data_IF_425834736416
#
_entry.id   IF_425834736416
#
_cell.length_a   1.000
_cell.length_b   1.000
_cell.length_c   1.000
_cell.angle_alpha   90.00
_cell.angle_beta   90.00
_cell.angle_gamma   90.00
#
_symmetry.space_group_name_H-M   'P 1'
#
loop_
_entity.id
_entity.type
_entity.pdbx_description
1 polymer ?
#
# COMPACT_ATOMS: atom_id res chain seq x y z
N UNK A 1 4.29 -31.83 -5.50
CA UNK A 1 4.93 -32.77 -5.88
C UNK A 1 5.67 -33.96 -4.86
N UNK A 2 4.42 -34.71 -4.34
CA UNK A 2 4.97 -35.55 -3.56
C UNK A 2 5.85 -36.85 -3.79
N UNK A 3 7.23 -36.33 -3.21
CA UNK A 3 8.02 -37.61 -3.10
C UNK A 3 7.78 -38.14 -1.74
N UNK A 4 7.19 -40.11 -1.86
CA UNK A 4 7.01 -40.99 -1.03
C UNK A 4 8.35 -41.41 -0.86
N UNK A 5 9.43 -40.84 0.40
CA UNK A 5 10.46 -41.39 0.47
C UNK A 5 10.26 -42.30 1.22
N UNK A 6 9.85 -43.45 0.73
CA UNK A 6 9.76 -44.96 1.97
C UNK A 6 10.91 -45.12 2.65
N UNK A 7 10.80 -45.42 4.18
CA UNK A 7 11.29 -45.49 4.97
C UNK A 7 12.26 -47.23 5.39
N UNK A 8 11.44 -47.44 4.12
CA UNK A 8 11.82 -49.13 3.78
C UNK A 8 13.07 -49.64 3.44
N UNK A 9 13.73 -48.38 3.40
CA UNK A 9 15.34 -48.94 2.33
C UNK A 9 16.29 -48.51 2.72
N UNK A 10 16.64 -48.32 4.50
CA UNK A 10 17.85 -47.87 4.98
C UNK A 10 17.96 -48.89 6.17
N UNK A 11 16.94 -50.18 6.00
CA UNK A 11 17.13 -51.31 6.43
C UNK A 11 17.87 -52.73 6.45
N UNK A 12 19.55 -52.94 6.70
CA UNK A 12 19.15 -54.52 6.37
C UNK A 12 18.53 -55.65 6.73
N UNK A 13 17.92 -55.83 5.63
CA UNK A 13 16.30 -56.62 5.98
C UNK A 13 16.78 -58.23 6.09
N UNK A 14 18.12 -58.64 6.94
CA UNK A 14 18.75 -59.38 7.47
C UNK A 14 19.00 -59.61 9.11
N UNK A 15 18.02 -58.64 9.82
CA UNK A 15 18.83 -58.39 11.28
C UNK A 15 17.12 -58.18 12.10
N UNK A 16 16.08 -58.66 11.92
CA UNK A 16 14.74 -58.98 12.51
C UNK A 16 14.84 -60.61 12.72
N UNK A 17 15.84 -61.26 12.44
CA UNK A 17 15.47 -62.91 12.46
C UNK A 17 16.84 -63.73 13.36
N UNK A 18 15.98 -64.06 14.75
CA UNK A 18 17.41 -64.55 15.36
C UNK A 18 17.51 -63.58 16.72
N UNK A 19 16.98 -62.97 17.43
CA UNK A 19 17.46 -63.50 19.17
C UNK A 19 16.69 -64.94 19.58
N UNK A 20 17.60 -65.95 19.43
CA UNK A 20 17.10 -66.82 20.22
C UNK A 20 16.91 -66.47 21.81
N UNK A 21 15.97 -66.27 22.31
CA UNK A 21 15.23 -66.72 23.57
C UNK A 21 15.90 -68.28 24.17
N UNK A 22 17.39 -68.26 24.48
CA UNK A 22 17.81 -69.18 25.20
C UNK A 22 17.80 -69.18 26.65
N UNK A 23 16.47 -69.73 26.63
CA UNK A 23 15.08 -69.82 28.04
C UNK A 23 14.43 -70.98 28.17
N UNK A 24 14.64 -72.21 29.26
CA UNK A 24 14.46 -73.16 29.20
C UNK A 24 14.84 -74.51 28.86
N UNK A 25 15.40 -74.35 27.08
CA UNK A 25 15.85 -75.69 26.71
C UNK A 25 17.08 -76.06 26.87
N UNK A 26 17.94 -74.82 27.16
CA UNK A 26 19.56 -75.34 27.46
C UNK A 26 19.48 -75.14 29.21
N UNK A 27 18.85 -74.93 29.84
CA UNK A 27 18.62 -75.22 31.22
C UNK A 27 17.71 -76.62 31.56
N UNK A 28 16.75 -77.12 30.93
CA UNK A 28 16.65 -78.07 31.28
C UNK A 28 17.57 -79.34 31.09
N UNK A 29 17.75 -79.60 29.82
CA UNK A 29 19.15 -79.91 29.30
C UNK A 29 20.31 -79.97 30.50
N UNK A 30 20.33 -79.12 30.89
CA UNK A 30 21.69 -79.18 32.08
C UNK A 30 20.86 -79.83 33.50
N UNK A 31 19.73 -78.95 33.63
CA UNK A 31 19.34 -80.20 34.85
C UNK A 31 18.89 -81.43 34.61
N UNK A 32 18.59 -81.76 33.97
CA UNK A 32 18.58 -83.40 32.95
C UNK A 32 19.81 -84.01 33.23
N UNK A 33 20.78 -83.11 32.75
CA UNK A 33 22.04 -83.56 33.32
C UNK A 33 22.92 -83.55 34.86
N UNK A 34 22.53 -83.10 35.03
CA UNK A 34 22.66 -82.68 36.96
C UNK A 34 21.60 -83.98 37.70
N UNK A 35 20.61 -84.21 37.06
CA UNK A 35 19.58 -85.36 37.89
C UNK A 35 19.98 -86.72 37.59
N UNK A 36 20.79 -87.15 36.53
CA UNK A 36 21.31 -88.28 36.03
C UNK A 36 22.58 -88.45 36.66
N UNK A 37 23.23 -87.44 37.40
CA UNK A 37 24.36 -87.77 37.92
C UNK A 37 23.94 -88.15 39.51
N UNK A 38 23.06 -87.87 39.93
CA UNK A 38 22.09 -87.95 41.49
C UNK A 38 21.94 -89.18 41.84
N UNK A 39 21.16 -89.93 40.25
CA UNK A 39 20.68 -91.50 40.72
C UNK A 39 21.71 -92.28 40.48
N UNK A 40 22.81 -91.88 39.82
CA UNK A 40 23.80 -92.67 39.99
C UNK A 40 24.81 -92.94 40.97
N UNK A 41 25.03 -91.87 41.70
CA UNK A 41 25.50 -91.85 42.84
C UNK A 41 24.45 -92.68 44.41
N UNK A 42 23.25 -92.54 44.10
CA UNK A 42 22.63 -93.30 44.68
C UNK A 42 22.03 -94.59 44.34
N UNK A 43 22.33 -95.06 43.24
CA UNK A 43 22.52 -96.82 43.10
C UNK A 43 23.87 -97.05 43.53
N UNK A 44 25.36 -96.16 43.75
CA UNK A 44 26.89 -96.56 44.01
C UNK A 44 26.39 -96.57 45.97
N UNK A 45 25.30 -95.92 46.26
CA UNK A 45 25.44 -96.22 47.94
C UNK A 45 24.74 -97.35 48.66
N UNK A 46 23.85 -97.83 47.45
CA UNK A 46 23.08 -98.93 47.79
C UNK A 46 23.21 -100.27 47.19
N UNK A 47 24.23 -100.56 46.82
CA UNK A 47 24.35 -102.16 46.33
C UNK A 47 25.07 -102.94 47.26
N UNK A 48 24.44 -104.13 47.02
CA UNK A 48 24.56 -105.49 47.95
C UNK A 48 26.06 -106.18 47.57
N UNK A 49 26.27 -106.95 48.70
CA UNK A 49 27.88 -107.91 48.05
C UNK A 49 28.26 -108.83 46.98
N UNK A 50 26.25 -108.99 46.17
CA UNK A 50 26.43 -109.48 45.44
C UNK A 50 26.79 -108.71 43.60
N UNK A 51 26.50 -107.13 43.74
CA UNK A 51 26.49 -106.81 42.40
C UNK A 51 28.20 -106.61 42.28
N UNK A 52 29.30 -106.51 43.29
CA UNK A 52 30.20 -106.23 43.72
C UNK A 52 31.32 -107.78 42.92
N UNK A 53 29.95 -108.45 42.86
CA UNK A 53 29.99 -109.82 42.26
C UNK A 53 30.35 -110.09 40.72
N UNK A 54 29.43 -109.45 40.13
CA UNK A 54 28.48 -109.24 38.62
C UNK A 54 30.02 -108.30 38.22
N UNK A 55 29.79 -107.49 38.78
CA UNK A 55 30.91 -106.68 38.19
C UNK A 55 32.39 -106.50 38.07
N UNK A 56 33.03 -107.92 38.32
CA UNK A 56 33.89 -108.63 38.08
C UNK A 56 34.30 -110.15 36.82
N UNK A 57 32.48 -110.04 36.09
CA UNK A 57 32.65 -110.44 34.92
C UNK A 57 32.40 -109.81 33.55
N UNK A 58 31.83 -108.32 33.53
CA UNK A 58 32.11 -107.74 32.59
C UNK A 58 32.97 -106.64 32.37
N UNK A 59 34.04 -106.01 32.18
CA UNK A 59 34.81 -104.98 31.80
C UNK A 59 33.89 -103.78 31.28
N UNK A 60 34.46 -102.63 31.70
CA UNK A 60 34.70 -101.81 30.96
C UNK A 60 32.96 -101.51 30.09
N UNK A 61 31.81 -100.94 30.29
CA UNK A 61 30.92 -99.62 29.77
C UNK A 61 30.85 -97.85 30.59
N UNK A 62 30.70 -98.50 32.28
CA UNK A 62 30.62 -96.74 32.86
C UNK A 62 31.46 -95.61 33.34
N UNK A 63 32.81 -95.99 32.67
CA UNK A 63 33.69 -94.83 33.21
C UNK A 63 33.99 -94.11 32.18
N UNK A 64 33.93 -94.51 30.74
CA UNK A 64 33.65 -94.18 29.57
C UNK A 64 32.73 -93.62 29.22
N UNK A 65 31.04 -93.92 29.60
CA UNK A 65 30.31 -92.63 29.94
C UNK A 65 30.39 -91.56 30.18
N UNK A 66 31.33 -91.46 31.77
CA UNK A 66 31.02 -90.40 32.43
C UNK A 66 32.45 -89.68 31.46
N UNK A 67 33.97 -90.27 30.99
CA UNK A 67 34.23 -88.78 30.46
C UNK A 67 33.53 -88.60 29.09
N UNK A 68 33.09 -89.26 28.32
CA UNK A 68 31.76 -88.95 27.26
C UNK A 68 30.94 -87.55 27.56
N UNK A 69 30.49 -87.48 28.63
CA UNK A 69 29.37 -86.83 29.35
C UNK A 69 30.08 -85.66 29.83
N UNK A 70 31.35 -85.59 30.42
CA UNK A 70 32.42 -84.73 30.49
C UNK A 70 32.91 -83.52 29.60
N UNK A 71 33.26 -84.24 28.86
CA UNK A 71 33.22 -83.75 27.21
C UNK A 71 32.23 -83.20 26.80
N UNK A 72 30.81 -83.55 26.37
CA UNK A 72 30.32 -83.40 25.95
C UNK A 72 29.75 -81.68 26.82
N UNK A 73 29.85 -81.76 28.13
CA UNK A 73 28.90 -80.50 28.78
C UNK A 73 30.19 -79.55 28.37
N UNK A 74 31.50 -79.20 28.59
CA UNK A 74 32.55 -78.40 28.32
C UNK A 74 32.51 -78.51 27.07
N UNK A 75 32.43 -79.06 26.41
CA UNK A 75 31.56 -78.39 24.65
C UNK A 75 30.75 -77.71 24.41
N UNK A 76 29.26 -78.01 25.49
CA UNK A 76 28.66 -77.28 25.05
C UNK A 76 28.69 -75.53 25.95
N UNK A 77 29.20 -75.66 26.95
CA UNK A 77 29.77 -74.39 27.69
C UNK A 77 30.96 -73.92 27.15
N UNK A 78 32.14 -74.47 26.35
CA UNK A 78 32.84 -73.86 25.25
C UNK A 78 32.07 -72.91 23.66
N UNK A 79 30.80 -74.18 23.60
CA UNK A 79 29.86 -73.16 22.22
C UNK A 79 29.07 -72.15 22.77
N UNK A 80 28.81 -71.99 24.15
CA UNK A 80 27.97 -70.96 24.52
C UNK A 80 28.81 -69.78 25.21
N UNK A 81 30.27 -69.69 25.55
CA UNK A 81 30.73 -69.08 25.93
C UNK A 81 31.22 -68.24 24.27
N UNK A 82 31.67 -68.75 23.12
CA UNK A 82 31.88 -68.57 22.29
C UNK A 82 30.94 -67.95 21.48
N UNK A 83 29.33 -68.51 21.52
CA UNK A 83 28.21 -67.80 20.42
C UNK A 83 28.19 -65.86 21.69
N UNK A 84 27.90 -66.09 22.99
CA UNK A 84 27.74 -65.38 23.58
C UNK A 84 28.94 -63.87 23.12
N UNK A 85 30.61 -64.59 22.97
CA UNK A 85 31.61 -63.70 22.33
C UNK A 85 31.00 -63.33 21.13
N UNK A 86 30.46 -63.79 19.76
CA UNK A 86 30.13 -63.39 18.64
C UNK A 86 29.01 -62.74 19.21
N UNK A 87 28.06 -63.01 19.53
CA UNK A 87 27.11 -61.96 19.57
C UNK A 87 27.26 -60.71 20.37
N UNK A 88 28.15 -60.47 21.46
CA UNK A 88 28.62 -59.33 21.54
C UNK A 88 29.13 -58.66 20.89
N UNK A 89 30.11 -59.02 20.02
CA UNK A 89 30.76 -58.67 18.92
C UNK A 89 29.96 -58.31 17.50
N UNK A 90 28.54 -58.63 17.55
CA UNK A 90 27.90 -58.19 16.50
C UNK A 90 26.99 -56.88 17.21
N UNK A 91 26.71 -57.11 18.14
CA UNK A 91 26.31 -55.79 19.20
C UNK A 91 27.17 -54.52 19.10
N UNK A 92 28.42 -54.92 19.49
CA UNK A 92 29.05 -53.48 19.30
C UNK A 92 29.30 -52.98 17.88
N UNK A 93 29.71 -54.22 16.87
CA UNK A 93 29.75 -53.35 15.61
C UNK A 93 28.24 -52.76 14.97
N UNK A 94 26.68 -53.30 15.84
CA UNK A 94 25.74 -52.33 15.55
C UNK A 94 25.93 -51.49 16.11
N UNK A 95 26.07 -50.96 17.43
CA UNK A 95 26.00 -49.98 17.84
C UNK A 95 26.63 -48.79 17.04
N UNK A 96 28.30 -49.34 16.92
CA UNK A 96 29.43 -48.42 16.19
C UNK A 96 28.94 -47.63 14.43
N UNK A 97 27.98 -48.66 13.76
CA UNK A 97 27.66 -48.56 13.02
C UNK A 97 26.07 -47.28 13.05
N UNK A 98 25.05 -48.00 13.80
CA UNK A 98 24.17 -46.74 14.22
C UNK A 98 24.37 -45.42 14.66
N UNK A 99 25.58 -45.09 15.69
CA UNK A 99 26.33 -43.97 16.20
C UNK A 99 27.24 -43.00 14.66
N UNK A 100 27.53 -43.66 13.86
CA UNK A 100 28.24 -43.35 12.75
C UNK A 100 27.00 -43.07 12.05
N UNK A 101 25.83 -43.97 11.61
CA UNK A 101 24.81 -43.59 10.88
C UNK A 101 24.06 -41.92 11.48
N UNK A 102 23.60 -41.85 12.80
CA UNK A 102 23.26 -40.91 13.82
C UNK A 102 24.22 -39.94 13.40
N UNK A 103 24.98 -39.65 13.62
CA UNK A 103 26.58 -38.32 13.67
C UNK A 103 25.85 -38.06 12.23
N UNK A 104 26.08 -38.67 11.43
CA UNK A 104 25.64 -38.56 9.71
C UNK A 104 24.44 -37.94 9.53
N UNK A 105 23.41 -38.56 10.30
CA UNK A 105 22.17 -37.94 10.23
C UNK A 105 21.92 -36.66 10.61
N UNK A 106 22.63 -36.32 11.98
CA UNK A 106 22.94 -35.09 12.92
C UNK A 106 23.65 -34.09 11.62
N UNK A 107 24.24 -34.29 11.13
CA UNK A 107 25.07 -33.11 10.33
C UNK A 107 24.63 -32.62 9.31
N UNK A 108 23.74 -33.83 8.60
CA UNK A 108 22.85 -33.62 7.27
C UNK A 108 21.50 -32.71 7.75
N UNK A 109 21.09 -33.34 9.01
CA UNK A 109 19.61 -32.36 9.75
C UNK A 109 20.49 -31.06 9.96
N UNK A 110 21.38 -30.58 10.15
CA UNK A 110 22.16 -29.23 10.56
C UNK A 110 22.27 -28.54 8.92
N UNK A 111 22.85 -29.21 8.12
CA UNK A 111 22.92 -28.61 7.15
C UNK A 111 21.76 -27.99 6.17
N UNK A 112 20.69 -29.11 6.13
CA UNK A 112 19.03 -29.19 5.75
C UNK A 112 18.66 -27.30 6.56
N UNK A 113 19.03 -27.47 7.47
CA UNK A 113 18.57 -26.35 8.94
C UNK A 113 19.13 -24.99 8.43
N UNK A 114 20.66 -24.81 8.39
CA UNK A 114 21.62 -23.64 8.02
C UNK A 114 20.98 -23.63 6.24
N UNK A 115 20.57 -24.00 5.40
CA UNK A 115 20.11 -24.00 4.42
C UNK A 115 18.90 -23.51 4.03
N UNK A 116 17.85 -23.72 4.98
CA UNK A 116 16.16 -23.47 5.14
C UNK A 116 16.70 -22.06 5.61
N UNK A 117 17.45 -21.67 7.06
CA UNK A 117 17.35 -20.62 7.26
C UNK A 117 17.91 -19.60 6.09
N UNK A 118 18.72 -20.01 5.73
CA UNK A 118 19.74 -18.85 4.84
C UNK A 118 18.51 -18.80 3.46
N UNK A 119 17.76 -19.55 3.04
CA UNK A 119 16.99 -19.30 2.08
C UNK A 119 15.68 -18.18 2.91
N UNK A 120 15.17 -18.76 4.00
CA UNK A 120 14.39 -17.73 4.73
C UNK A 120 14.47 -16.47 4.84
N UNK A 121 15.84 -16.15 4.99
CA UNK A 121 16.67 -14.44 4.85
C UNK A 121 16.29 -13.99 4.27
N UNK A 122 16.56 -15.26 2.41
CA UNK A 122 16.75 -14.64 1.27
C UNK A 122 15.16 -13.93 1.17
N UNK A 123 14.35 -14.65 1.49
CA UNK A 123 12.71 -14.70 0.90
C UNK A 123 12.26 -13.17 2.17
N UNK A 124 12.65 -13.28 3.27
CA UNK A 124 12.52 -12.00 4.06
C UNK A 124 13.21 -10.58 3.41
N UNK A 125 14.64 -10.36 3.09
CA UNK A 125 14.70 -9.39 2.21
C UNK A 125 13.99 -9.25 1.00
N UNK A 126 13.72 -10.47 0.10
CA UNK A 126 12.93 -10.00 -1.36
C UNK A 126 11.51 -9.40 -0.97
N UNK A 127 11.10 -9.81 0.60
CA UNK A 127 9.49 -9.13 0.58
C UNK A 127 9.74 -7.66 1.17
N UNK A 128 10.70 -7.49 2.23
CA UNK A 128 10.88 -6.27 2.57
C UNK A 128 11.84 -5.13 1.34
N UNK A 129 12.24 -5.86 -0.26
CA UNK A 129 12.57 -5.16 -0.64
C UNK A 129 11.47 -4.81 -1.86
N UNK A 130 10.46 -5.86 -1.72
CA UNK A 130 8.90 -5.64 -2.56
C UNK A 130 8.03 -4.61 -1.89
N UNK A 131 7.92 -4.26 -0.01
CA UNK A 131 7.66 -3.43 0.26
C UNK A 131 8.48 -2.14 -0.24
N UNK A 132 9.39 -2.11 -0.03
CA UNK A 132 9.56 -0.75 -0.33
C UNK A 132 9.67 -0.06 -1.77
N UNK A 133 9.74 -0.97 -2.52
CA UNK A 133 9.11 -0.53 -4.48
C UNK A 133 7.34 -0.28 -4.36
N UNK A 134 6.59 -1.20 -3.41
CA UNK A 134 5.17 -0.77 -3.37
C UNK A 134 4.98 0.47 -2.91
N UNK A 135 5.82 0.81 -1.42
CA UNK A 135 5.71 2.21 -0.99
C UNK A 135 6.05 3.37 -2.37
N UNK A 136 7.06 2.85 -2.97
CA UNK A 136 7.36 4.39 -3.90
C UNK A 136 6.66 4.36 -4.93
N UNK A 137 5.54 3.00 -5.06
CA UNK A 137 4.50 2.98 -6.45
C UNK A 137 3.60 3.74 -5.72
N UNK A 138 3.52 3.27 -4.52
CA UNK A 138 1.89 3.91 -3.81
C UNK A 138 1.80 5.78 -3.93
N UNK A 139 3.26 6.09 -3.21
CA UNK A 139 3.01 7.82 -3.77
C UNK A 139 3.25 8.25 -4.63
N UNK A 140 4.17 7.71 -6.12
CA UNK A 140 3.85 7.83 -7.33
C UNK A 140 2.65 7.95 -7.97
N UNK A 141 1.49 6.85 -7.59
CA UNK A 141 0.43 7.02 -7.92
C UNK A 141 -0.46 8.20 -7.08
N UNK A 142 -0.24 8.34 -6.19
CA UNK A 142 -0.71 9.14 -5.24
C UNK A 142 -0.54 10.57 -6.01
N UNK A 143 0.91 10.90 -6.08
CA UNK A 143 1.27 12.64 -6.66
C UNK A 143 0.29 12.23 -8.40
N UNK A 144 0.27 11.17 -9.20
CA UNK A 144 -0.13 11.37 -10.24
C UNK A 144 -1.38 11.87 -9.87
N UNK A 145 -2.33 11.21 -9.31
CA UNK A 145 -3.66 11.40 -9.06
C UNK A 145 -4.45 12.71 -8.48
N UNK A 146 -3.22 13.88 -7.51
CA UNK A 146 -3.54 14.86 -7.59
C UNK A 146 -3.14 15.84 -8.64
N UNK A 147 -2.11 15.14 -9.17
CA UNK A 147 -1.71 15.85 -10.82
C UNK A 147 -2.89 15.87 -11.58
N UNK A 148 -3.32 14.85 -12.37
CA UNK A 148 -4.84 14.69 -12.46
C UNK A 148 -6.09 15.54 -12.54
N UNK A 149 -6.29 15.47 -11.02
CA UNK A 149 -7.09 16.20 -10.38
C UNK A 149 -6.84 17.93 -10.64
N UNK A 150 -5.96 18.02 -10.53
CA UNK A 150 -5.49 19.89 -10.91
C UNK A 150 -5.69 19.73 -12.30
N UNK A 151 -5.39 18.90 -13.11
CA UNK A 151 -5.41 19.25 -14.74
C UNK A 151 -7.20 19.00 -15.35
N UNK A 152 -7.90 17.98 -14.81
CA UNK A 152 -9.48 18.12 -14.56
C UNK A 152 -9.66 19.53 -14.21
N UNK A 153 -10.01 20.16 -13.04
CA UNK A 153 -10.33 21.19 -12.32
C UNK A 153 -10.02 22.27 -13.76
N UNK A 154 -8.94 22.20 -14.18
CA UNK A 154 -8.32 23.37 -14.80
C UNK A 154 -9.12 23.43 -16.43
N UNK A 155 -9.22 21.95 -16.83
CA UNK A 155 -10.16 22.33 -18.06
C UNK A 155 -11.40 22.23 -18.16
N UNK A 156 -12.11 22.26 -16.48
CA UNK A 156 -13.41 22.24 -16.53
C UNK A 156 -13.40 23.43 -15.98
N UNK A 157 -13.14 24.32 -15.28
CA UNK A 157 -12.96 25.92 -15.06
C UNK A 157 -13.01 26.47 -16.74
N UNK A 158 -11.96 26.27 -17.38
CA UNK A 158 -11.83 26.74 -18.94
C UNK A 158 -13.09 26.42 -19.55
N UNK A 159 -13.66 25.14 -19.23
CA UNK A 159 -14.69 25.61 -20.39
C UNK A 159 -15.96 25.80 -20.08
N UNK A 160 -16.39 25.85 -18.04
CA UNK A 160 -17.24 26.96 -17.99
C UNK A 160 -17.18 28.31 -18.13
N UNK A 161 -15.52 28.95 -18.41
CA UNK A 161 -15.38 30.19 -18.98
C UNK A 161 -15.81 30.11 -20.49
N UNK A 162 -15.22 29.18 -20.78
CA UNK A 162 -15.37 29.43 -22.53
C UNK A 162 -16.84 28.99 -22.71
N UNK A 163 -17.97 28.44 -21.88
CA UNK A 163 -19.16 28.35 -22.04
C UNK A 163 -20.21 29.99 -21.34
N UNK A 164 -19.07 30.55 -20.89
CA UNK A 164 -19.66 32.07 -20.12
C UNK A 164 -19.72 33.38 -21.52
N UNK A 165 -18.14 33.06 -22.18
CA UNK A 165 -17.43 33.94 -23.01
C UNK A 165 -18.74 33.97 -24.61
N UNK A 166 -19.13 31.99 -25.03
CA UNK A 166 -19.72 31.85 -26.13
C UNK A 166 -21.19 32.61 -25.84
N UNK A 167 -21.57 32.63 -24.47
CA UNK A 167 -22.95 33.02 -24.23
C UNK A 167 -23.33 34.11 -24.42
N UNK A 168 -22.15 34.83 -23.60
CA UNK A 168 -22.05 36.79 -24.26
C UNK A 168 -22.30 36.41 -25.78
N UNK A 169 -20.76 36.24 -26.43
CA UNK A 169 -21.23 36.37 -27.87
C UNK A 169 -21.92 36.01 -28.80
N UNK A 170 -23.13 35.10 -28.29
CA UNK A 170 -24.26 34.96 -29.10
C UNK A 170 -25.59 35.96 -28.51
N UNK A 171 -25.15 36.81 -27.51
CA UNK A 171 -26.21 37.48 -27.47
C UNK A 171 -27.00 36.73 -26.25
N UNK A 172 -26.97 35.62 -25.60
CA UNK A 172 -27.79 35.26 -24.71
C UNK A 172 -27.66 35.49 -23.21
N UNK A 173 -26.32 36.77 -23.04
CA UNK A 173 -26.17 37.33 -22.01
C UNK A 173 -26.09 38.25 -21.89
N UNK A 174 -26.78 39.77 -21.13
CA UNK A 174 -26.29 40.76 -21.22
C UNK A 174 -26.67 41.54 -22.13
N UNK A 175 -27.13 41.38 -23.19
CA UNK A 175 -26.79 41.69 -24.59
C UNK A 175 -27.70 43.43 -24.32
N UNK A 176 -29.04 43.66 -23.68
CA UNK A 176 -29.07 44.83 -23.59
C UNK A 176 -28.50 45.90 -22.76
N UNK A 177 -27.54 45.63 -21.96
CA UNK A 177 -26.48 46.50 -21.28
C UNK A 177 -25.47 46.93 -22.34
N UNK A 178 -25.16 47.93 -21.59
CA UNK A 178 -23.70 48.47 -22.55
C UNK A 178 -22.35 47.36 -21.98
N UNK A 179 -21.53 47.34 -23.03
CA UNK A 179 -20.47 46.32 -23.10
C UNK A 179 -19.28 46.76 -21.75
N UNK A 180 -19.21 48.15 -21.35
CA UNK A 180 -19.14 47.75 -19.91
C UNK A 180 -19.20 47.25 -18.66
N UNK A 181 -21.06 47.32 -18.26
CA UNK A 181 -21.33 46.50 -17.71
C UNK A 181 -21.67 44.92 -18.22
N UNK A 182 -21.57 44.81 -19.25
CA UNK A 182 -21.75 43.61 -19.49
C UNK A 182 -20.77 42.68 -18.88
N UNK A 183 -19.37 43.60 -19.11
CA UNK A 183 -17.84 43.32 -19.34
C UNK A 183 -17.30 42.53 -17.18
N UNK A 184 -18.46 43.49 -16.50
CA UNK A 184 -18.58 43.66 -14.90
C UNK A 184 -18.90 41.86 -14.75
N UNK A 185 -20.38 41.78 -15.36
CA UNK A 185 -21.25 40.97 -14.96
C UNK A 185 -20.43 39.38 -15.69
N UNK A 186 -19.93 39.10 -16.69
CA UNK A 186 -19.14 38.19 -17.18
C UNK A 186 -18.17 37.94 -16.53
N UNK A 187 -16.97 39.02 -15.90
CA UNK A 187 -15.99 38.49 -15.06
C UNK A 187 -16.89 37.70 -13.60
N UNK A 188 -18.31 38.40 -13.26
CA UNK A 188 -18.64 37.67 -12.48
C UNK A 188 -18.85 36.08 -12.54
N UNK A 189 -19.70 35.83 -13.67
CA UNK A 189 -20.17 34.65 -14.02
C UNK A 189 -18.84 33.95 -14.55
N UNK A 190 -17.53 34.04 -14.98
CA UNK A 190 -16.40 33.17 -15.65
C UNK A 190 -16.08 32.85 -13.91
N UNK A 191 -15.80 34.30 -12.68
CA UNK A 191 -15.42 33.69 -11.35
C UNK A 191 -16.90 32.89 -10.89
N UNK A 192 -17.77 32.50 -11.18
CA UNK A 192 -18.62 31.96 -10.99
C UNK A 192 -18.12 29.87 -10.37
N UNK A 193 -17.31 29.81 -11.35
CA UNK A 193 -16.84 28.20 -11.28
C UNK A 193 -16.52 27.94 -9.82
N UNK A 194 -17.14 26.97 -9.14
CA UNK A 194 -16.71 26.28 -8.01
C UNK A 194 -15.36 25.65 -7.90
N UNK A 195 -14.83 26.00 -9.34
CA UNK A 195 -13.54 24.77 -9.30
C UNK A 195 -12.37 25.47 -9.28
N UNK A 196 -12.77 26.77 -9.02
CA UNK A 196 -11.79 28.52 -9.69
C UNK A 196 -10.73 28.02 -8.22
N UNK A 197 -10.94 27.90 -7.12
CA UNK A 197 -10.10 27.93 -6.02
C UNK A 197 -9.40 26.97 -5.56
N UNK A 198 -9.56 25.45 -6.67
CA UNK A 198 -8.93 24.41 -6.66
C UNK A 198 -7.94 24.16 -7.29
N UNK A 199 -7.45 25.64 -8.74
CA UNK A 199 -6.87 26.00 -9.83
C UNK A 199 -5.39 26.32 -8.67
N UNK A 200 -4.19 25.58 -9.62
CA UNK A 200 -2.88 26.47 -9.09
C UNK A 200 -3.18 27.52 -9.66
N UNK A 201 -1.25 28.35 -8.58
CA UNK A 201 -1.25 30.02 -9.03
C UNK A 201 -1.37 30.23 -10.63
N UNK A 202 -0.80 28.96 -11.34
CA UNK A 202 -0.15 29.40 -12.23
C UNK A 202 -1.33 29.05 -13.98
N UNK A 203 -2.14 28.26 -13.14
CA UNK A 203 -3.29 27.98 -13.65
C UNK A 203 -4.18 28.48 -13.80
N UNK A 204 -4.48 29.60 -12.91
CA UNK A 204 -4.96 30.99 -12.40
C UNK A 204 -4.87 32.32 -13.22
N UNK A 205 -3.53 32.32 -13.33
CA UNK A 205 -2.76 33.03 -14.47
C UNK A 205 -3.43 32.83 -15.77
N UNK A 206 -3.12 31.64 -15.90
CA UNK A 206 -3.28 31.24 -17.65
C UNK A 206 -4.61 31.48 -17.77
N UNK A 207 -5.43 30.71 -16.77
CA UNK A 207 -7.02 31.50 -16.91
C UNK A 207 -7.55 32.36 -17.00
N UNK A 208 -6.79 33.84 -16.61
CA UNK A 208 -7.15 34.86 -16.28
C UNK A 208 -6.49 35.78 -17.34
N UNK A 209 -5.67 35.29 -18.18
CA UNK A 209 -5.15 35.82 -19.35
C UNK A 209 -5.83 35.63 -20.71
N UNK A 210 -6.59 33.96 -20.48
CA UNK A 210 -7.75 33.75 -21.25
C UNK A 210 -9.19 34.50 -21.32
N UNK A 211 -9.35 35.15 -20.31
CA UNK A 211 -10.47 35.51 -20.06
C UNK A 211 -10.05 37.29 -20.92
N UNK A 212 -9.05 37.91 -20.07
CA UNK A 212 -8.76 39.12 -21.25
C UNK A 212 -9.01 39.09 -22.17
N UNK A 213 -8.09 38.41 -23.13
CA UNK A 213 -7.96 38.16 -24.77
C UNK A 213 -9.57 37.48 -25.04
N UNK A 214 -9.86 36.97 -24.55
CA UNK A 214 -11.45 36.50 -25.00
C UNK A 214 -12.26 37.51 -24.62
N UNK A 215 -12.22 38.82 -23.65
CA UNK A 215 -12.99 39.74 -23.94
C UNK A 215 -12.78 40.44 -24.87
N UNK A 216 -11.10 41.01 -24.60
CA UNK A 216 -10.73 42.02 -26.24
C UNK A 216 -10.95 41.66 -27.51
N UNK A 217 -11.10 40.28 -27.75
CA UNK A 217 -11.46 39.73 -29.03
C UNK A 217 -13.02 40.05 -29.52
N UNK A 218 -13.94 40.13 -28.41
CA UNK A 218 -15.24 40.27 -28.78
C UNK A 218 -15.04 41.97 -28.70
N UNK A 219 -14.67 43.10 -27.81
CA UNK A 219 -15.08 44.23 -27.46
C UNK A 219 -13.97 45.14 -28.61
N UNK A 220 -13.05 44.54 -29.07
CA UNK A 220 -12.23 45.45 -29.51
C UNK A 220 -12.92 45.60 -31.53
N UNK A 221 -13.66 44.92 -31.79
CA UNK A 221 -14.39 45.38 -33.45
C UNK A 221 -15.36 45.93 -32.47
N UNK A 222 -16.45 46.09 -31.38
CA UNK A 222 -17.59 47.08 -31.07
C UNK A 222 -17.03 48.84 -30.79
N UNK A 223 -15.39 48.81 -30.36
CA UNK A 223 -14.91 49.58 -29.48
C UNK A 223 -14.32 50.73 -30.45
N UNK A 224 -13.33 50.22 -31.50
CA UNK A 224 -12.49 50.81 -32.34
C UNK A 224 -11.83 51.47 -31.98
N UNK A 225 -11.83 51.90 -30.87
CA UNK A 225 -10.48 52.55 -30.27
C UNK A 225 -8.92 52.06 -29.28
N UNK A 226 -7.63 51.92 -29.23
CA UNK A 226 -7.05 51.59 -28.53
C UNK A 226 -7.31 52.55 -27.05
N UNK A 227 -7.52 53.92 -27.09
CA UNK A 227 -7.60 54.31 -25.90
C UNK A 227 -8.73 55.32 -25.56
N UNK A 228 -10.10 55.09 -24.31
CA UNK A 228 -10.93 55.87 -24.42
C UNK A 228 -11.18 56.49 -22.63
N UNK A 229 -11.79 57.38 -22.61
CA UNK A 229 -12.16 58.29 -21.81
C UNK A 229 -13.50 57.29 -20.54
N UNK A 230 -13.00 57.01 -19.50
CA UNK A 230 -13.48 56.13 -18.71
C UNK A 230 -15.20 56.97 -18.53
N UNK A 231 -14.52 58.02 -18.30
CA UNK A 231 -16.37 59.13 -18.09
C UNK A 231 -16.96 58.92 -18.77
N UNK A 232 -16.48 59.46 -19.88
CA UNK A 232 -17.33 59.77 -20.97
C UNK A 232 -18.53 58.43 -21.79
N UNK A 233 -17.45 57.11 -21.81
CA UNK A 233 -17.57 55.53 -22.63
C UNK A 233 -18.90 55.38 -21.17
N UNK A 234 -18.94 55.99 -19.68
CA UNK A 234 -19.99 55.54 -18.36
C UNK A 234 -21.05 56.48 -18.98
N UNK A 235 -20.81 57.68 -18.84
CA UNK A 235 -22.03 58.65 -19.28
C UNK A 235 -22.28 57.78 -20.44
N UNK A 236 -22.09 57.82 -21.90
CA UNK A 236 -22.52 56.96 -22.73
C UNK A 236 -23.45 55.63 -22.96
N UNK A 237 -22.81 55.42 -21.57
CA UNK A 237 -23.36 53.68 -21.61
C UNK A 237 -24.50 53.73 -20.63
N UNK A 238 -24.92 54.64 -19.95
CA UNK A 238 -25.80 55.10 -19.14
C UNK A 238 -26.99 55.38 -19.33
N UNK A 239 -26.57 56.97 -20.21
CA UNK A 239 -27.15 57.56 -21.51
C UNK A 239 -28.46 56.37 -22.09
N UNK A 240 -27.80 55.90 -22.69
CA UNK A 240 -28.44 54.40 -23.77
C UNK A 240 -29.51 53.67 -22.59
N UNK A 241 -29.48 53.57 -21.71
CA UNK A 241 -30.61 52.49 -21.38
C UNK A 241 -31.33 53.18 -20.28
N UNK A 242 -32.56 52.24 -20.40
CA UNK A 242 -33.98 52.51 -19.85
C UNK A 242 -33.46 53.00 -18.00
N UNK A 243 -34.24 53.50 -17.14
CA UNK A 243 -34.59 53.88 -16.02
C UNK A 243 -34.64 52.54 -15.41
N UNK A 244 -35.66 51.90 -15.83
CA UNK A 244 -35.80 50.27 -15.34
C UNK A 244 -34.34 49.70 -15.25
N UNK A 245 -33.62 49.41 -16.48
CA UNK A 245 -32.50 48.90 -16.58
C UNK A 245 -31.33 49.20 -15.95
N UNK A 246 -31.60 50.56 -15.52
CA UNK A 246 -30.66 51.51 -14.40
C UNK A 246 -30.68 51.32 -13.32
N UNK A 247 -31.83 50.70 -13.18
CA UNK A 247 -31.98 50.37 -11.25
C UNK A 247 -31.99 49.18 -11.26
N UNK A 248 -32.55 48.31 -12.08
CA UNK A 248 -32.09 46.57 -11.85
C UNK A 248 -30.52 46.44 -11.90
N UNK A 249 -29.63 47.47 -12.88
CA UNK A 249 -28.51 47.24 -12.88
C UNK A 249 -27.40 47.97 -11.59
N UNK A 250 -28.05 48.86 -11.05
CA UNK A 250 -27.21 49.38 -9.62
C UNK A 250 -27.63 48.19 -8.55
N UNK A 251 -29.17 47.73 -8.45
CA UNK A 251 -29.15 46.35 -7.87
C UNK A 251 -28.09 45.13 -8.16
N UNK A 252 -27.70 45.00 -9.39
CA UNK A 252 -27.10 43.85 -9.43
C UNK A 252 -25.60 44.15 -8.90
N UNK A 253 -24.79 45.03 -9.14
CA UNK A 253 -23.47 45.41 -8.84
C UNK A 253 -23.62 45.36 -7.14
N UNK A 254 -24.52 46.07 -7.08
CA UNK A 254 -24.79 46.48 -5.27
C UNK A 254 -24.76 45.13 -4.82
N UNK A 255 -25.56 44.28 -5.11
CA UNK A 255 -25.83 42.56 -4.75
C UNK A 255 -24.46 41.92 -4.71
N UNK A 256 -23.81 42.58 -5.43
CA UNK A 256 -22.64 41.53 -6.08
C UNK A 256 -20.96 42.24 -4.96
N UNK A 257 -21.16 43.85 -4.36
CA UNK A 257 -20.88 44.30 -3.58
C UNK A 257 -21.65 44.49 -2.16
N UNK A 258 -22.53 44.04 -2.02
CA UNK A 258 -23.12 43.75 -0.23
C UNK A 258 -22.51 42.88 0.45
N UNK A 259 -21.72 41.82 0.23
CA UNK A 259 -21.30 40.59 0.71
C UNK A 259 -20.74 41.38 1.91
N UNK A 260 -20.88 42.17 2.63
CA UNK A 260 -20.39 42.69 4.05
C UNK A 260 -19.63 44.02 4.48
N UNK A 261 -19.00 44.55 3.26
CA UNK A 261 -18.60 45.76 3.04
C UNK A 261 -18.27 46.86 2.62
N UNK A 262 -18.99 47.82 3.48
CA UNK A 262 -19.10 49.07 2.90
C UNK A 262 -17.59 50.18 2.97
N UNK A 263 -16.14 49.02 3.72
CA UNK A 263 -15.30 49.61 3.85
C UNK A 263 -14.32 49.29 2.34
N UNK A 264 -15.28 47.70 1.75
CA UNK A 264 -14.47 47.34 1.15
C UNK A 264 -14.68 48.25 -0.84
N UNK A 265 -15.26 49.05 -0.68
CA UNK A 265 -15.80 49.86 -1.50
C UNK A 265 -14.43 50.42 -2.04
N UNK A 266 -13.15 50.65 -1.35
CA UNK A 266 -12.29 50.98 -1.38
C UNK A 266 -11.10 50.20 -1.79
N UNK A 267 -11.32 48.82 -1.71
CA UNK A 267 -10.56 47.93 -2.76
C UNK A 267 -10.75 47.03 -4.19
N UNK A 268 -11.72 48.04 -4.74
CA UNK A 268 -12.30 47.63 -6.09
C UNK A 268 -12.66 48.90 -6.47
N UNK A 269 -11.93 49.77 -7.12
CA UNK A 269 -11.84 50.99 -7.76
C UNK A 269 -12.80 51.00 -8.82
N UNK A 270 -13.00 50.22 -9.97
CA UNK A 270 -13.76 50.48 -10.87
C UNK A 270 -14.68 49.74 -10.91
N UNK A 271 -14.73 48.53 -10.29
CA UNK A 271 -16.23 48.80 -9.86
C UNK A 271 -17.06 49.38 -9.04
N UNK A 272 -16.48 50.04 -8.11
CA UNK A 272 -17.04 51.16 -7.08
C UNK A 272 -17.11 52.59 -7.92
N UNK A 273 -16.79 52.78 -8.90
CA UNK A 273 -16.65 53.46 -9.57
C UNK A 273 -17.94 53.33 -10.31
N UNK A 274 -17.98 52.60 -11.15
CA UNK A 274 -19.10 51.73 -12.36
C UNK A 274 -20.34 51.96 -11.08
N UNK A 275 -20.70 51.31 -10.17
CA UNK A 275 -21.62 51.04 -9.08
C UNK A 275 -21.70 52.52 -8.88
N UNK A 276 -21.46 53.82 -8.00
CA UNK A 276 -21.14 54.75 -7.84
C UNK A 276 -21.92 55.58 -9.30
N UNK A 277 -21.38 55.54 -9.96
CA UNK A 277 -21.71 56.05 -11.38
C UNK A 277 -22.80 55.56 -11.31
N UNK A 278 -23.46 54.64 -11.30
CA UNK A 278 -25.09 54.51 -11.84
C UNK A 278 -26.11 54.52 -10.68
N UNK A 279 -25.79 54.46 -9.79
CA UNK A 279 -26.51 55.33 -8.68
C UNK A 279 -26.84 56.38 -8.57
N UNK A 280 -25.76 57.17 -8.47
CA UNK A 280 -25.86 58.68 -9.09
C UNK A 280 -26.69 58.99 -10.08
N UNK A 281 -26.91 58.29 -11.20
CA UNK A 281 -27.48 58.56 -12.97
C UNK A 281 -29.14 58.54 -12.33
N UNK A 282 -29.31 58.05 -11.11
CA UNK A 282 -30.73 57.65 -10.56
C UNK A 282 -30.78 59.30 -10.08
N UNK A 283 -30.57 60.02 -9.89
CA UNK A 283 -30.89 61.40 -9.19
C UNK A 283 -30.28 62.76 -9.97
N UNK A 284 -29.13 62.43 -10.80
CA UNK A 284 -28.30 63.53 -11.65
C UNK A 284 -28.28 63.17 -13.54
N UNK A 285 -27.79 63.91 -13.78
CA UNK A 285 -27.41 63.78 -15.39
C UNK A 285 -26.14 62.93 -15.55
N UNK A 286 -26.42 62.11 -16.17
CA UNK A 286 -25.28 61.10 -16.54
C UNK A 286 -24.01 61.51 -16.35
N UNK A 287 -23.30 62.59 -17.13
CA UNK A 287 -22.07 62.63 -16.85
C UNK A 287 -21.76 63.65 -15.59
N UNK A 288 -22.67 63.95 -15.62
CA UNK A 288 -22.24 64.76 -14.11
C UNK A 288 -22.10 63.73 -13.25
N UNK A 289 -22.94 62.57 -13.09
CA UNK A 289 -23.11 61.54 -12.36
C UNK A 289 -21.97 60.80 -12.49
N UNK A 290 -21.10 60.47 -13.36
CA UNK A 290 -19.91 60.15 -13.89
C UNK A 290 -18.95 60.93 -13.37
N UNK A 291 -18.84 62.47 -13.28
CA UNK A 291 -17.39 63.20 -12.76
C UNK A 291 -17.25 63.10 -11.03
N UNK A 292 -18.94 63.12 -11.28
CA UNK A 292 -19.22 63.19 -9.78
C UNK A 292 -18.45 61.96 -8.55
N UNK A 293 -18.60 60.82 -8.84
CA UNK A 293 -18.46 59.68 -8.43
C UNK A 293 -17.07 59.05 -8.88
N UNK A 294 -16.28 59.88 -10.23
CA UNK A 294 -15.12 59.63 -10.26
C UNK A 294 -13.81 60.74 -9.06
N UNK A 295 -14.84 61.57 -8.52
CA UNK A 295 -14.24 63.22 -8.21
C UNK A 295 -14.30 61.97 -6.40
N UNK A 296 -15.69 61.45 -6.44
CA UNK A 296 -15.54 60.90 -4.97
C UNK A 296 -14.73 59.54 -4.76
N UNK A 297 -14.74 58.85 -5.52
CA UNK A 297 -13.39 57.42 -5.67
C UNK A 297 -12.14 58.42 -5.58
N UNK A 298 -11.51 59.67 -5.67
CA UNK A 298 -10.53 60.10 -6.01
C UNK A 298 -10.05 60.62 -4.72
N UNK A 299 -11.34 61.14 -3.47
CA UNK A 299 -11.35 62.00 -2.42
C UNK A 299 -11.12 61.02 -1.10
N UNK A 300 -11.50 59.62 -1.64
CA UNK A 300 -11.57 58.31 -0.87
C UNK A 300 -9.46 57.49 -1.24
N UNK A 301 -9.13 58.64 -1.86
CA UNK A 301 -7.59 58.21 -2.13
C UNK A 301 -7.41 56.81 -3.35
N UNK A 302 -8.49 56.76 -3.62
CA UNK A 302 -8.55 55.97 -5.07
C UNK A 302 -8.05 57.01 -6.31
N UNK A 303 -6.86 56.20 -7.23
CA UNK A 303 -6.66 56.74 -8.17
C UNK A 303 -7.53 55.95 -9.25
N UNK A 304 -8.04 55.94 -9.48
CA UNK A 304 -8.94 55.50 -11.34
C UNK A 304 -8.16 56.69 -12.36
N UNK A 305 -7.15 55.55 -13.01
CA UNK A 305 -6.97 56.48 -14.61
C UNK A 305 -8.24 57.15 -14.99
N UNK A 306 -8.14 58.35 -15.97
CA UNK A 306 -9.23 58.93 -16.60
C UNK A 306 -9.51 58.78 -17.55
N UNK A 307 -8.13 58.46 -18.62
CA UNK A 307 -8.01 57.55 -20.11
C UNK A 307 -7.53 55.52 -19.32
N UNK A 308 -7.92 55.11 -20.02
CA UNK A 308 -7.52 53.45 -20.46
C UNK A 308 -7.53 52.86 -21.49
N UNK A 309 -6.64 52.20 -21.62
CA UNK A 309 -6.62 51.09 -22.73
C UNK A 309 -7.70 49.87 -22.23
N UNK A 310 -8.25 49.42 -23.61
CA UNK A 310 -9.18 48.23 -23.22
C UNK A 310 -8.47 47.15 -22.20
N UNK A 311 -7.20 46.64 -22.45
CA UNK A 311 -6.44 45.59 -22.35
C UNK A 311 -6.33 46.08 -20.07
N UNK A 312 -6.09 47.11 -20.26
CA UNK A 312 -5.73 47.80 -18.81
C UNK A 312 -7.23 47.67 -18.74
N UNK A 313 -8.21 47.91 -18.46
CA UNK A 313 -9.61 47.77 -18.11
C UNK A 313 -10.05 46.80 -18.13
N UNK A 314 -9.76 45.67 -19.02
CA UNK A 314 -10.45 44.03 -18.24
C UNK A 314 -9.51 43.63 -17.39
N UNK A 315 -8.11 43.79 -17.75
CA UNK A 315 -7.47 43.12 -16.34
C UNK A 315 -7.81 43.64 -15.39
N UNK A 316 -7.95 45.04 -15.17
CA UNK A 316 -8.29 45.93 -13.74
C UNK A 316 -9.21 44.71 -13.13
N UNK A 317 -10.83 44.94 -14.48
CA UNK A 317 -11.56 44.60 -13.77
C UNK A 317 -11.69 42.68 -13.18
N UNK A 318 -11.00 41.84 -14.10
CA UNK A 318 -10.67 40.60 -13.54
C UNK A 318 -9.96 40.62 -12.12
N UNK A 319 -8.95 41.76 -11.98
CA UNK A 319 -8.04 41.15 -11.25
C UNK A 319 -9.17 41.78 -9.96
N UNK A 320 -9.82 42.91 -9.93
CA UNK A 320 -10.57 43.20 -8.38
C UNK A 320 -11.54 42.18 -8.54
N UNK A 321 -12.39 41.39 -9.28
CA UNK A 321 -13.03 40.48 -9.36
C UNK A 321 -12.75 39.17 -8.23
N UNK A 322 -11.32 38.53 -8.73
CA UNK A 322 -10.57 37.61 -8.15
C UNK A 322 -10.23 38.05 -6.49
N UNK A 323 -9.96 39.38 -6.49
CA UNK A 323 -9.37 40.11 -5.04
C UNK A 323 -10.94 40.20 -4.17
N UNK A 324 -12.12 40.14 -4.73
CA UNK A 324 -13.44 40.07 -4.21
C UNK A 324 -13.88 39.13 -3.63
N UNK A 325 -13.81 37.98 -4.58
CA UNK A 325 -14.19 36.44 -4.45
C UNK A 325 -13.23 36.24 -3.41
N UNK A 326 -11.65 36.36 -3.02
CA UNK A 326 -10.92 35.38 -2.37
C UNK A 326 -11.47 36.27 -0.75
N UNK A 327 -11.89 37.84 -0.67
CA UNK A 327 -12.31 38.40 0.21
C UNK A 327 -13.72 37.90 1.24
N UNK A 328 -14.29 37.62 0.01
CA UNK A 328 -15.96 36.40 0.25
C UNK A 328 -15.42 35.20 0.93
N UNK A 329 -14.45 34.25 0.57
CA UNK A 329 -14.13 33.20 0.91
C UNK A 329 -13.30 33.13 2.00
N UNK A 330 -12.82 34.38 2.62
CA UNK A 330 -12.23 34.48 3.66
C UNK A 330 -13.54 35.19 5.05
N UNK A 331 -14.44 35.51 4.54
CA UNK A 331 -15.79 35.80 5.51
C UNK A 331 -16.27 34.81 6.20
#
# INVERSE_FOLDING_TARGET
MTSNIEVDDLLPRGLLQRIPSLGDRVLLDLVCGLQGQEESLTRRANQSRLGRMLDRVAPTTAEQHFDRLALLTQRALCQLVANLSVHQSVTDRALLLTQKTLERAVEVAAAVRDQTDQRLREVDQRLDDMKRCLGIIQNQVHDHEQRLAAVEAFIQCKIDTDGVFLAWRSGRRYEALSWLYQLILIDDDALASSLWDRLLPEQRTALHRHMVESALAELHPRVGTRAFSLIDSTAQSIASMSDRDRRLLAYLIDSISSAGIYAAKLAYPIRSYLSLTIELSLVMEEKAAAQVAHALTREKGIEIPYVFDMEELCSGIFDEGQALRRAVLAA
#
